data_IF_134622309820
#
_entry.id   IF_134622309820
#
_cell.length_a   1.000
_cell.length_b   1.000
_cell.length_c   1.000
_cell.angle_alpha   90.00
_cell.angle_beta   90.00
_cell.angle_gamma   90.00
#
_symmetry.space_group_name_H-M   'P 1'
#
loop_
_entity.id
_entity.type
_entity.pdbx_description
1 polymer ?
#
# COMPACT_ATOMS: atom_id res chain seq x y z
N UNK A 1 8.51 9.34 -8.10
CA UNK A 1 8.72 8.10 -6.55
C UNK A 1 7.68 7.95 -5.87
N UNK A 2 6.98 6.13 -6.63
CA UNK A 2 5.95 6.14 -5.42
C UNK A 2 6.04 5.66 -4.38
N UNK A 3 5.86 6.46 -3.06
CA UNK A 3 6.21 5.96 -1.77
C UNK A 3 5.33 4.46 -1.48
N UNK A 4 6.17 3.93 -0.80
CA UNK A 4 6.00 2.56 -0.63
C UNK A 4 4.49 2.07 0.85
N UNK A 5 4.06 3.27 1.15
CA UNK A 5 3.32 3.46 2.05
C UNK A 5 3.80 2.96 3.30
N UNK A 6 4.86 2.73 3.44
CA UNK A 6 5.40 2.05 4.95
C UNK A 6 5.73 3.64 5.79
N UNK A 7 5.74 3.63 7.39
CA UNK A 7 5.88 4.66 8.21
C UNK A 7 7.05 3.78 9.15
N UNK A 8 7.71 4.87 9.15
CA UNK A 8 9.18 4.59 9.81
C UNK A 8 8.67 4.43 10.82
N UNK A 9 9.22 3.17 11.83
CA UNK A 9 8.70 2.79 12.84
C UNK A 9 7.31 2.12 13.27
N UNK A 10 6.39 1.62 12.39
CA UNK A 10 5.81 1.03 12.49
C UNK A 10 5.20 0.21 11.32
N UNK A 11 5.87 -1.07 11.54
CA UNK A 11 5.98 -2.65 10.94
C UNK A 11 4.64 -2.81 10.75
N UNK A 12 3.73 -2.31 10.95
CA UNK A 12 2.81 -3.76 11.16
C UNK A 12 1.50 -2.61 10.25
N UNK A 13 2.14 -1.66 9.63
CA UNK A 13 0.58 -0.23 9.25
C UNK A 13 1.17 0.18 7.60
N UNK A 14 0.13 0.31 6.60
CA UNK A 14 0.58 0.85 5.69
C UNK A 14 -0.18 1.87 5.40
N UNK A 15 0.51 2.81 4.91
CA UNK A 15 -0.66 4.04 4.14
C UNK A 15 -0.96 3.60 2.60
N UNK A 16 -2.59 3.62 2.08
CA UNK A 16 -2.76 4.18 1.27
C UNK A 16 -3.46 5.24 0.47
N UNK A 17 -4.18 5.43 -0.79
CA UNK A 17 -4.75 6.18 -1.66
C UNK A 17 -4.28 7.46 -1.14
N UNK A 18 -5.08 8.89 -1.11
CA UNK A 18 -4.12 10.54 -1.15
C UNK A 18 -3.45 10.30 0.20
N UNK A 19 -2.63 9.84 0.96
CA UNK A 19 -1.76 9.94 1.93
C UNK A 19 -0.19 8.96 1.08
N UNK A 20 -0.38 8.36 -0.20
CA UNK A 20 0.61 8.04 -0.76
C UNK A 20 0.95 9.07 -2.11
N UNK A 21 -0.31 8.92 -2.59
CA UNK A 21 -0.37 9.68 -4.00
C UNK A 21 -1.66 10.83 -3.83
N UNK A 22 -1.00 12.35 -3.60
CA UNK A 22 -1.64 13.43 -3.12
C UNK A 22 -2.01 13.72 -5.50
N UNK A 23 -2.83 13.41 -5.53
CA UNK A 23 -4.04 13.49 -6.01
C UNK A 23 -4.90 12.53 -6.26
N UNK A 24 -5.19 11.64 -5.61
CA UNK A 24 -5.85 10.24 -5.72
C UNK A 24 -7.48 10.30 -5.17
N UNK A 25 -8.41 9.81 -5.88
CA UNK A 25 -10.01 9.85 -5.56
C UNK A 25 -10.08 8.26 -5.29
N UNK A 26 -11.43 7.46 -4.85
CA UNK A 26 -11.57 6.20 -4.46
C UNK A 26 -10.71 5.48 -5.24
N UNK A 27 -10.61 5.48 -6.23
CA UNK A 27 -9.96 4.79 -7.49
C UNK A 27 -8.17 4.57 -6.79
N UNK A 28 -7.54 5.20 -6.37
CA UNK A 28 -6.58 5.54 -6.15
C UNK A 28 -6.13 4.65 -4.85
N UNK A 29 -7.27 5.04 -3.76
CA UNK A 29 -7.83 3.86 -2.65
C UNK A 29 -7.47 2.33 -3.30
N UNK A 30 -8.19 1.73 -3.81
CA UNK A 30 -8.53 0.57 -4.28
C UNK A 30 -7.02 0.11 -4.84
N UNK A 31 -6.72 0.92 -6.04
CA UNK A 31 -5.06 0.32 -6.57
C UNK A 31 -4.17 0.06 -5.66
N UNK A 32 -3.99 1.08 -4.65
CA UNK A 32 -2.93 1.39 -3.88
C UNK A 32 -3.58 0.29 -2.77
N UNK A 33 -4.22 0.10 -2.04
CA UNK A 33 -4.91 -1.37 -1.17
C UNK A 33 -4.57 -2.47 -1.69
N UNK A 34 -4.75 -2.87 -3.46
CA UNK A 34 -4.58 -4.01 -3.63
C UNK A 34 -3.01 -4.29 -3.84
N UNK A 35 -2.31 -3.64 -4.29
CA UNK A 35 -0.75 -3.47 -4.57
C UNK A 35 0.08 -3.61 -2.98
N UNK A 36 -0.43 -3.13 -2.16
CA UNK A 36 0.02 -3.74 -0.61
C UNK A 36 -0.25 -4.71 -0.41
N UNK A 37 -1.50 -5.19 -0.86
CA UNK A 37 -1.74 -6.47 -0.16
C UNK A 37 -1.14 -8.18 -1.21
N UNK A 38 -0.74 -7.38 -2.26
CA UNK A 38 -0.03 -7.88 -3.29
C UNK A 38 1.76 -8.25 -2.51
N UNK A 39 1.92 -7.15 -2.11
CA UNK A 39 3.54 -6.89 -1.41
C UNK A 39 3.31 -8.28 -0.13
N UNK A 40 2.33 -7.83 0.44
CA UNK A 40 2.51 -8.54 1.77
C UNK A 40 2.37 -10.15 1.22
N UNK A 41 1.36 -10.65 0.26
CA UNK A 41 1.24 -11.89 -0.09
C UNK A 41 2.58 -12.39 -0.32
N UNK A 42 3.30 -11.28 -1.16
CA UNK A 42 4.85 -11.93 -2.09
C UNK A 42 5.76 -12.04 -0.76
N UNK A 43 5.53 -11.30 0.23
CA UNK A 43 6.27 -11.35 1.30
C UNK A 43 5.87 -12.29 2.35
N UNK A 44 5.05 -12.83 2.56
CA UNK A 44 4.59 -14.20 3.36
C UNK A 44 4.61 -15.03 2.61
N UNK A 45 4.96 -15.43 1.34
CA UNK A 45 4.83 -16.33 0.35
C UNK A 45 3.53 -16.62 0.51
N UNK A 46 2.10 -16.50 0.97
CA UNK A 46 1.23 -16.77 0.15
C UNK A 46 0.53 -16.69 -0.67
N UNK A 47 -0.38 -17.44 -1.29
CA UNK A 47 -0.55 -17.28 -2.71
C UNK A 47 -1.93 -15.84 -2.53
N UNK A 48 -2.29 -15.66 -3.99
CA UNK A 48 -2.97 -14.42 -3.92
C UNK A 48 -3.95 -14.76 -4.95
#
# INVERSE_FOLDING_TARGET
MAHTGRVKGLENLFLIGKWLQPPGKLPVAFITGKDIIMRICKQEKSLF
#
